data_IF_051125347884
#
_entry.id   IF_051125347884
#
_cell.length_a   1.000
_cell.length_b   1.000
_cell.length_c   1.000
_cell.angle_alpha   90.00
_cell.angle_beta   90.00
_cell.angle_gamma   90.00
#
_symmetry.space_group_name_H-M   'P 1'
#
loop_
_entity.id
_entity.type
_entity.pdbx_description
1 polymer ?
#
# COMPACT_ATOMS: atom_id res chain seq x y z
N UNK A 1 11.76 -14.59 3.20
CA UNK A 1 11.47 -15.08 1.86
C UNK A 1 10.30 -14.09 1.03
N UNK A 2 10.28 -13.20 0.48
CA UNK A 2 9.26 -12.41 -0.49
C UNK A 2 8.76 -13.00 -1.86
N UNK A 3 7.78 -12.93 -1.97
CA UNK A 3 6.73 -13.12 -2.96
C UNK A 3 6.65 -12.69 -3.67
N UNK A 4 6.48 -12.02 -5.09
CA UNK A 4 5.90 -10.80 -5.86
C UNK A 4 5.15 -11.87 -7.29
N UNK A 5 4.00 -11.11 -6.85
CA UNK A 5 3.14 -11.66 -7.90
C UNK A 5 2.72 -10.46 -8.47
N UNK A 6 2.65 -10.52 -9.86
CA UNK A 6 2.11 -9.21 -11.24
C UNK A 6 0.82 -9.54 -11.56
N UNK A 7 -0.40 -8.93 -11.53
CA UNK A 7 -1.51 -8.94 -11.90
C UNK A 7 -1.75 -8.18 -13.26
N UNK A 8 -0.35 -7.38 -13.42
CA UNK A 8 -1.09 -6.14 -14.28
C UNK A 8 -1.82 -6.55 -15.58
N UNK A 9 -1.55 -7.91 -16.09
CA UNK A 9 -2.65 -8.33 -17.13
C UNK A 9 -4.13 -8.71 -16.95
N UNK A 10 -4.04 -9.03 -15.42
CA UNK A 10 -5.29 -9.79 -15.15
C UNK A 10 -6.28 -8.85 -14.63
N UNK A 11 -5.74 -7.67 -14.09
CA UNK A 11 -6.19 -6.23 -13.21
C UNK A 11 -6.71 -5.20 -15.10
N UNK A 12 -6.83 -5.67 -16.16
CA UNK A 12 -7.69 -5.49 -17.45
C UNK A 12 -9.17 -5.51 -17.21
N UNK A 13 -9.79 -4.62 -17.79
CA UNK A 13 -11.23 -5.09 -18.33
C UNK A 13 -11.32 -6.41 -19.08
N UNK A 14 -12.08 -7.09 -18.45
CA UNK A 14 -12.58 -8.27 -19.62
C UNK A 14 -11.53 -9.59 -18.78
N UNK A 15 -11.26 -9.45 -17.95
CA UNK A 15 -10.26 -10.60 -17.12
C UNK A 15 -10.56 -10.76 -15.80
N UNK A 16 -12.12 -10.16 -15.61
CA UNK A 16 -11.99 -10.38 -13.80
C UNK A 16 -12.43 -11.49 -13.62
N UNK A 17 -12.92 -12.56 -14.02
CA UNK A 17 -13.10 -14.02 -13.56
C UNK A 17 -11.84 -14.63 -13.46
N UNK A 18 -10.57 -14.32 -14.68
CA UNK A 18 -9.30 -15.12 -14.45
C UNK A 18 -8.78 -14.16 -13.36
N UNK A 19 -9.11 -12.89 -12.79
CA UNK A 19 -8.57 -11.95 -12.10
C UNK A 19 -8.94 -12.47 -10.50
N UNK A 20 -10.07 -13.22 -10.46
CA UNK A 20 -10.97 -13.65 -9.40
C UNK A 20 -10.32 -15.18 -8.79
N UNK A 21 -10.47 -16.22 -10.03
CA UNK A 21 -9.95 -17.28 -9.81
C UNK A 21 -8.12 -17.59 -9.57
N UNK A 22 -7.08 -16.49 -9.88
CA UNK A 22 -6.04 -16.38 -9.08
C UNK A 22 -5.62 -15.73 -8.25
N UNK A 23 -6.60 -14.77 -7.29
CA UNK A 23 -6.45 -14.50 -6.53
C UNK A 23 -7.05 -15.27 -5.23
N UNK A 24 -8.15 -15.80 -6.04
CA UNK A 24 -8.49 -16.80 -4.81
C UNK A 24 -7.56 -18.60 -4.62
N UNK A 25 -6.94 -19.21 -5.79
CA UNK A 25 -5.56 -19.95 -5.91
C UNK A 25 -4.58 -19.29 -5.02
N UNK A 26 -4.17 -18.03 -4.90
CA UNK A 26 -3.49 -17.51 -4.41
C UNK A 26 -3.42 -17.16 -2.92
N UNK A 27 -4.36 -16.77 -2.40
CA UNK A 27 -5.19 -16.70 -1.15
C UNK A 27 -5.41 -18.31 -0.39
N UNK A 28 -5.49 -19.61 -1.09
CA UNK A 28 -5.89 -20.51 -0.81
C UNK A 28 -4.20 -21.47 -0.44
N UNK A 29 -3.75 -20.62 -1.92
CA UNK A 29 -1.57 -21.14 -1.24
C UNK A 29 -1.41 -21.23 0.11
N UNK A 30 -1.47 -19.06 0.48
CA UNK A 30 -1.18 -18.57 1.41
C UNK A 30 -1.58 -19.47 2.98
N UNK A 31 -3.56 -19.92 2.68
CA UNK A 31 -4.18 -20.53 3.58
C UNK A 31 -3.37 -21.70 4.08
N UNK A 32 -2.84 -22.78 2.97
CA UNK A 32 -2.18 -24.47 2.77
C UNK A 32 -0.61 -23.75 3.94
N UNK A 33 -0.28 -22.86 2.85
CA UNK A 33 0.80 -22.97 4.20
C UNK A 33 0.62 -22.41 5.31
N UNK A 34 0.50 -21.51 6.09
CA UNK A 34 0.32 -21.22 6.96
C UNK A 34 -0.70 -22.25 8.06
N UNK A 35 -1.37 -23.18 7.31
CA UNK A 35 -2.01 -24.63 8.35
C UNK A 35 -1.15 -25.09 8.29
N UNK A 36 -0.12 -25.58 7.54
CA UNK A 36 1.36 -26.21 7.65
C UNK A 36 1.74 -25.87 8.68
N UNK A 37 2.52 -24.57 8.65
CA UNK A 37 3.36 -23.88 9.56
C UNK A 37 2.89 -23.35 11.09
N UNK A 38 0.85 -23.93 11.25
CA UNK A 38 0.74 -23.09 11.87
C UNK A 38 0.84 -23.13 13.67
N UNK A 39 2.35 -23.88 13.86
CA UNK A 39 2.86 -24.09 15.05
C UNK A 39 3.98 -23.37 15.06
N UNK A 40 4.19 -22.77 14.10
CA UNK A 40 6.06 -21.52 13.77
C UNK A 40 5.41 -20.16 15.01
N UNK A 41 6.38 -19.53 15.27
CA UNK A 41 6.36 -18.41 15.65
C UNK A 41 6.74 -17.37 14.23
N UNK A 42 6.13 -17.74 13.06
CA UNK A 42 6.70 -17.23 11.84
C UNK A 42 4.84 -16.58 11.07
N UNK A 43 4.88 -15.08 11.39
CA UNK A 43 3.86 -14.66 10.40
C UNK A 43 3.85 -14.77 9.41
N UNK A 44 2.92 -14.36 8.72
CA UNK A 44 2.95 -14.17 6.71
C UNK A 44 2.25 -12.84 7.05
N UNK A 45 2.82 -11.98 6.00
CA UNK A 45 2.36 -10.88 5.35
C UNK A 45 1.60 -10.78 4.27
N UNK A 46 0.60 -10.67 3.86
CA UNK A 46 -0.17 -10.46 2.62
C UNK A 46 -0.60 -9.02 2.13
N UNK A 47 0.56 -8.48 1.77
CA UNK A 47 0.32 -6.95 1.01
C UNK A 47 -0.67 -6.95 -0.36
N UNK A 48 -1.64 -6.36 -0.25
CA UNK A 48 -2.62 -6.47 -2.05
C UNK A 48 -2.13 -4.82 -1.97
N UNK A 49 -1.69 -4.72 -3.48
CA UNK A 49 -1.94 -3.15 -3.58
C UNK A 49 -3.01 -2.89 -4.74
N UNK A 50 -3.23 -1.65 -5.04
CA UNK A 50 -4.87 -1.43 -5.96
C UNK A 50 -5.86 -1.76 -5.45
N UNK A 51 -6.04 -2.35 -3.63
CA UNK A 51 -7.15 -3.06 -3.05
C UNK A 51 -8.39 -3.28 -3.55
N UNK A 52 -8.86 -1.87 -4.41
CA UNK A 52 -10.15 -1.87 -5.00
C UNK A 52 -10.60 -3.40 -6.17
N UNK A 53 -9.26 -3.48 -6.60
CA UNK A 53 -9.25 -4.74 -7.65
C UNK A 53 -10.02 -6.04 -6.42
N UNK A 54 -9.90 -6.55 -5.59
CA UNK A 54 -10.24 -7.48 -4.50
C UNK A 54 -10.77 -6.94 -3.98
N UNK A 55 -12.13 -5.81 -3.51
CA UNK A 55 -13.16 -5.63 -2.90
C UNK A 55 -14.02 -4.84 -3.69
N UNK A 56 -13.80 -4.61 -5.34
CA UNK A 56 -15.10 -4.51 -5.90
C UNK A 56 -15.87 -5.49 -6.84
N UNK A 57 -14.34 -6.76 -7.22
CA UNK A 57 -15.54 -7.93 -7.26
C UNK A 57 -16.25 -8.62 -7.16
N UNK A 58 -17.43 -9.18 -7.38
CA UNK A 58 -18.47 -9.75 -6.38
C UNK A 58 -18.16 -11.20 -5.92
N UNK A 59 -17.33 -11.92 -6.51
CA UNK A 59 -16.94 -13.07 -5.59
C UNK A 59 -15.59 -13.01 -4.96
N UNK A 60 -14.77 -11.61 -4.91
CA UNK A 60 -13.49 -11.24 -4.30
C UNK A 60 -13.80 -11.00 -2.87
N UNK A 61 -14.37 -9.84 -3.26
CA UNK A 61 -14.97 -9.44 -1.68
C UNK A 61 -15.46 -9.81 -0.43
N UNK A 62 -16.57 -11.26 -0.70
CA UNK A 62 -16.83 -11.84 0.30
C UNK A 62 -15.71 -12.73 0.43
N UNK A 63 -15.08 -13.59 -0.38
CA UNK A 63 -14.06 -13.96 -0.03
C UNK A 63 -12.86 -14.25 0.90
N UNK A 64 -11.87 -12.76 0.75
CA UNK A 64 -11.23 -11.97 1.60
C UNK A 64 -11.45 -11.75 2.92
N UNK A 65 -13.39 -11.30 2.97
CA UNK A 65 -13.79 -11.06 3.89
C UNK A 65 -13.52 -12.36 5.17
N UNK A 66 -14.21 -13.22 4.19
CA UNK A 66 -13.92 -14.79 4.99
C UNK A 66 -12.99 -14.94 5.62
N UNK A 67 -11.47 -15.03 4.33
CA UNK A 67 -10.32 -15.45 4.86
C UNK A 67 -9.37 -15.07 5.39
N UNK A 68 -9.81 -13.21 5.92
CA UNK A 68 -9.15 -12.72 6.66
C UNK A 68 -9.61 -12.64 8.08
N UNK A 69 -10.71 -13.08 8.27
CA UNK A 69 -11.15 -13.95 9.42
C UNK A 69 -10.69 -15.08 10.11
N UNK A 70 -10.75 -15.95 9.03
CA UNK A 70 -9.99 -17.16 9.45
C UNK A 70 -8.08 -16.84 9.97
N UNK A 71 -7.56 -15.76 9.15
CA UNK A 71 -6.20 -15.57 8.95
C UNK A 71 -6.20 -15.15 10.66
N UNK A 72 -6.98 -14.45 11.13
CA UNK A 72 -6.31 -14.06 12.94
C UNK A 72 -5.83 -15.03 13.55
N UNK A 73 -6.37 -16.38 13.37
CA UNK A 73 -5.83 -17.27 14.27
C UNK A 73 -4.36 -17.99 13.44
N UNK A 74 -4.01 -17.51 12.65
CA UNK A 74 -3.14 -18.35 11.82
C UNK A 74 -1.42 -17.78 11.62
N UNK A 75 -1.50 -16.42 12.54
CA UNK A 75 -0.41 -15.27 12.08
C UNK A 75 -0.59 -14.88 10.72
N UNK A 76 -1.51 -14.39 9.95
CA UNK A 76 -1.38 -13.73 8.72
C UNK A 76 -1.83 -12.63 8.83
N UNK A 77 -1.22 -11.78 8.62
CA UNK A 77 -1.73 -9.95 8.19
C UNK A 77 -2.10 -9.72 6.64
N UNK A 78 -3.02 -9.18 6.62
CA UNK A 78 -4.00 -9.00 5.31
C UNK A 78 -3.39 -7.66 5.13
N UNK A 79 -2.48 -6.97 4.50
CA UNK A 79 -2.26 -5.81 4.29
C UNK A 79 -3.08 -5.58 2.60
N UNK A 80 -4.14 -3.88 2.85
CA UNK A 80 -4.46 -3.41 1.83
C UNK A 80 -4.25 -2.12 1.43
N UNK A 81 -3.06 -2.04 0.31
CA UNK A 81 -3.41 -0.85 -0.08
C UNK A 81 -3.72 0.00 -1.36
N UNK A 82 -4.48 1.00 -1.01
CA UNK A 82 -5.33 1.66 -2.20
C UNK A 82 -4.96 3.70 -2.09
N UNK A 83 -5.22 3.92 -3.00
CA UNK A 83 -5.04 5.20 -3.56
C UNK A 83 -6.83 5.99 -3.38
N UNK A 84 -7.79 5.38 -3.73
CA UNK A 84 -9.17 5.83 -3.85
C UNK A 84 -10.38 4.98 -2.80
N UNK A 85 -10.54 5.26 -2.00
CA UNK A 85 -12.09 4.39 -1.17
C UNK A 85 -13.03 5.22 -1.75
N UNK A 86 -13.03 5.63 -2.71
CA UNK A 86 -14.47 5.79 -3.69
C UNK A 86 -15.39 4.30 -3.78
N UNK A 87 -14.23 4.29 -4.70
CA UNK A 87 -14.18 2.83 -5.59
C UNK A 87 -14.66 1.52 -4.41
N UNK A 88 -14.38 1.75 -3.15
CA UNK A 88 -14.58 0.27 -2.65
C UNK A 88 -16.37 0.38 -1.89
N UNK A 89 -16.76 -0.60 -2.75
CA UNK A 89 -18.14 -0.89 -2.13
C UNK A 89 -18.71 -1.48 -0.90
N UNK A 90 -19.80 -0.91 -0.56
CA UNK A 90 -20.52 -0.61 0.92
C UNK A 90 -20.06 -2.43 1.37
N UNK A 91 -20.03 -3.46 0.77
CA UNK A 91 -19.87 -4.49 1.18
C UNK A 91 -18.75 -4.88 1.91
N UNK A 92 -17.60 -4.20 1.47
CA UNK A 92 -16.20 -4.22 2.07
C UNK A 92 -16.18 -3.32 3.68
N UNK A 93 -17.38 -2.67 3.90
CA UNK A 93 -17.16 -2.09 5.25
C UNK A 93 -17.47 -2.95 6.50
N UNK A 94 -17.67 -4.02 5.80
CA UNK A 94 -17.23 -5.28 6.95
C UNK A 94 -15.86 -5.98 6.83
N UNK A 95 -15.16 -5.81 6.09
CA UNK A 95 -13.50 -6.04 6.33
C UNK A 95 -12.85 -4.65 6.92
N UNK A 96 -13.41 -3.41 5.87
CA UNK A 96 -12.11 -2.29 6.65
C UNK A 96 -13.02 -2.33 8.49
N UNK A 97 -13.86 -2.12 8.46
CA UNK A 97 -14.12 -2.30 9.83
C UNK A 97 -13.50 -3.41 10.76
N UNK A 98 -13.03 -4.42 10.30
CA UNK A 98 -12.39 -5.33 10.63
C UNK A 98 -10.53 -4.97 11.18
N UNK A 99 -10.12 -3.65 10.22
CA UNK A 99 -8.83 -3.42 10.50
C UNK A 99 -8.44 -2.69 11.60
N UNK A 100 -7.12 -3.59 12.30
CA UNK A 100 -6.91 -3.18 13.71
C UNK A 100 -5.97 -1.96 13.39
N UNK A 101 -5.44 -1.56 11.90
CA UNK A 101 -4.46 -0.97 12.02
C UNK A 101 -5.06 -0.03 10.31
N UNK A 102 -5.27 1.57 10.62
CA UNK A 102 -5.31 2.21 9.44
C UNK A 102 -4.10 3.19 9.37
N UNK A 103 -3.80 3.30 8.30
CA UNK A 103 -2.53 4.09 7.68
C UNK A 103 -2.63 5.57 6.96
N UNK A 104 -3.03 6.44 7.29
CA UNK A 104 -3.55 7.09 6.41
C UNK A 104 -1.84 8.25 5.92
N UNK A 105 -1.74 8.37 4.94
CA UNK A 105 -1.05 9.24 4.44
C UNK A 105 -1.70 10.46 3.92
N UNK A 106 -1.32 11.31 3.13
CA UNK A 106 -1.90 12.76 3.22
C UNK A 106 -2.93 12.78 1.84
N UNK A 107 -4.31 12.92 2.33
CA UNK A 107 -5.41 12.93 1.63
C UNK A 107 -5.95 14.36 1.54
N UNK A 108 -6.64 14.35 0.32
CA UNK A 108 -8.02 15.40 0.41
C UNK A 108 -8.65 15.90 1.39
N UNK A 109 -9.45 16.58 1.82
CA UNK A 109 -10.53 16.44 2.68
C UNK A 109 -12.11 15.55 1.99
N UNK A 110 -12.07 15.33 0.50
CA UNK A 110 -12.85 14.19 0.13
C UNK A 110 -12.98 12.94 0.78
N UNK A 111 -11.46 12.40 0.45
CA UNK A 111 -10.86 10.80 1.20
C UNK A 111 -11.35 11.14 2.63
N UNK A 112 -11.41 11.55 3.39
CA UNK A 112 -11.81 11.77 4.86
C UNK A 112 -13.11 11.19 4.85
N UNK A 113 -13.43 11.81 4.34
CA UNK A 113 -15.38 11.48 4.16
C UNK A 113 -15.48 10.25 3.72
N UNK A 114 -14.61 9.71 2.81
CA UNK A 114 -14.76 8.59 2.25
C UNK A 114 -14.25 7.30 3.47
N UNK A 115 -12.81 7.51 4.11
CA UNK A 115 -12.58 6.90 5.58
C UNK A 115 -14.13 7.00 6.51
N UNK A 116 -14.98 7.71 6.36
CA UNK A 116 -15.66 7.56 7.13
C UNK A 116 -17.05 7.42 7.28
N UNK A 117 -17.14 6.68 5.93
CA UNK A 117 -17.99 5.61 5.92
C UNK A 117 -17.94 4.32 6.52
N UNK A 118 -16.45 3.92 6.53
CA UNK A 118 -15.99 2.77 6.83
C UNK A 118 -15.42 2.77 8.21
N UNK A 119 -15.18 4.18 8.71
CA UNK A 119 -14.65 4.29 9.91
C UNK A 119 -14.99 5.34 11.15
N UNK A 120 -15.59 5.34 12.15
CA UNK A 120 -16.51 6.31 12.93
C UNK A 120 -15.12 7.02 13.07
N UNK A 121 -14.78 8.63 12.96
CA UNK A 121 -13.80 9.29 13.34
C UNK A 121 -15.00 10.59 14.16
N UNK A 122 -13.79 10.84 15.30
CA UNK A 122 -14.40 12.26 15.89
C UNK A 122 -13.62 13.73 15.42
N UNK A 123 -14.19 14.17 15.69
CA UNK A 123 -13.94 15.68 15.07
C UNK A 123 -12.13 15.58 14.72
N UNK A 124 -11.69 15.27 16.21
CA UNK A 124 -10.05 15.80 16.70
C UNK A 124 -9.39 14.81 15.42
N UNK A 125 -9.59 13.32 15.36
CA UNK A 125 -9.32 12.49 14.51
C UNK A 125 -9.16 12.93 12.86
N UNK A 126 -10.70 13.59 12.55
CA UNK A 126 -10.61 14.44 11.79
C UNK A 126 -9.77 15.67 11.00
N UNK A 127 -9.78 16.35 12.16
CA UNK A 127 -8.35 17.20 12.14
C UNK A 127 -7.03 16.82 11.87
N UNK A 128 -7.33 15.76 12.96
CA UNK A 128 -5.41 14.95 12.56
C UNK A 128 -5.24 14.92 11.19
N UNK A 129 -6.17 13.93 10.63
CA UNK A 129 -6.08 13.66 8.70
C UNK A 129 -5.82 14.88 8.19
N UNK A 130 -6.57 15.54 8.80
CA UNK A 130 -6.10 17.14 7.58
C UNK A 130 -5.00 17.72 8.12
N UNK A 131 -4.37 17.70 9.33
CA UNK A 131 -3.11 18.08 9.58
C UNK A 131 -1.98 17.38 8.87
N UNK A 132 -1.98 16.72 8.18
CA UNK A 132 -0.79 15.71 7.59
C UNK A 132 -0.63 16.15 6.30
N UNK A 133 1.00 16.70 6.24
CA UNK A 133 1.49 17.18 5.01
C UNK A 133 2.38 16.27 4.23
N UNK A 134 3.14 16.84 3.04
CA UNK A 134 3.60 16.49 2.49
C UNK A 134 4.70 16.96 1.51
N UNK A 135 6.21 16.85 1.72
CA UNK A 135 6.70 17.77 0.88
C UNK A 135 7.99 17.14 -0.17
N UNK A 136 7.30 17.29 -1.57
CA UNK A 136 8.31 16.15 -2.22
C UNK A 136 9.65 16.16 -2.46
N UNK A 137 10.15 14.81 -2.66
CA UNK A 137 11.78 14.45 -2.09
C UNK A 137 12.34 14.47 -0.64
N UNK A 138 11.36 14.77 -0.04
CA UNK A 138 12.05 14.72 1.49
C UNK A 138 10.66 13.81 2.56
N UNK A 139 9.74 14.39 3.00
CA UNK A 139 9.27 13.63 3.55
C UNK A 139 7.49 13.85 3.05
N UNK A 140 6.80 12.14 3.76
CA UNK A 140 5.24 12.15 3.60
C UNK A 140 5.10 11.85 5.29
N UNK A 141 3.96 12.75 5.32
CA UNK A 141 3.04 12.91 6.91
C UNK A 141 2.01 11.62 7.06
N UNK A 142 1.63 11.24 7.74
CA UNK A 142 0.43 10.10 7.65
C UNK A 142 -0.31 9.99 9.26
N UNK A 143 -1.07 9.78 9.16
CA UNK A 143 -1.95 9.07 10.64
C UNK A 143 -1.99 7.66 10.80
N UNK A 144 -1.51 7.51 11.83
CA UNK A 144 -1.97 6.19 12.29
C UNK A 144 -2.90 5.93 13.24
N UNK A 145 -4.24 4.96 13.22
CA UNK A 145 -5.05 4.64 14.05
C UNK A 145 -5.34 3.35 14.38
N UNK A 146 -4.96 2.90 15.79
CA UNK A 146 -5.65 1.41 15.99
C UNK A 146 -6.02 1.84 17.47
N UNK A 147 -6.40 0.47 17.96
CA UNK A 147 -6.63 0.53 19.11
C UNK A 147 -6.04 1.44 20.29
N UNK A 148 -4.70 0.99 20.51
CA UNK A 148 -3.40 1.41 21.06
C UNK A 148 -2.59 2.95 21.00
N UNK A 149 -2.88 3.24 19.24
CA UNK A 149 -1.80 4.21 18.98
C UNK A 149 -2.74 5.22 18.20
N UNK A 150 -2.93 6.26 18.27
CA UNK A 150 -3.70 7.05 17.17
C UNK A 150 -2.41 8.08 17.34
N UNK A 151 -1.64 8.35 16.09
CA UNK A 151 -0.94 9.47 15.94
C UNK A 151 -0.48 10.20 14.63
N UNK A 152 0.03 11.10 14.76
CA UNK A 152 0.80 11.61 13.58
C UNK A 152 2.03 10.88 13.10
N UNK A 153 2.58 10.78 12.24
CA UNK A 153 3.95 10.42 11.66
C UNK A 153 4.31 11.03 10.79
N UNK A 154 6.03 10.88 10.63
CA UNK A 154 6.50 10.96 9.11
C UNK A 154 7.18 10.22 8.71
N UNK A 155 6.90 9.92 7.65
CA UNK A 155 8.00 8.89 6.32
C UNK A 155 8.93 9.70 5.99
N UNK A 156 10.52 9.78 6.73
CA UNK A 156 11.36 10.36 5.22
C UNK A 156 12.68 8.95 5.22
N UNK A 157 11.69 8.89 3.54
CA UNK A 157 12.53 7.47 3.08
C UNK A 157 13.76 7.91 2.96
N UNK A 158 14.75 6.64 3.00
CA UNK A 158 16.10 6.54 2.18
C UNK A 158 15.73 7.70 0.80
N UNK A 159 17.07 8.22 0.66
CA UNK A 159 16.86 8.97 -0.97
C UNK A 159 17.28 7.65 -2.12
N UNK A 160 17.28 6.75 -1.97
CA UNK A 160 17.71 5.34 -2.80
C UNK A 160 16.17 5.23 -3.03
N UNK A 161 15.42 4.85 -2.15
CA UNK A 161 14.01 4.43 -2.52
C UNK A 161 12.85 5.31 -2.95
N UNK A 162 13.38 6.25 -2.63
CA UNK A 162 12.61 7.25 -3.22
C UNK A 162 13.06 7.61 -5.17
N UNK A 163 14.20 7.36 -5.26
CA UNK A 163 14.67 7.11 -6.91
C UNK A 163 14.54 6.52 -7.49
N UNK A 164 14.37 5.32 -6.70
CA UNK A 164 13.50 3.64 -7.64
C UNK A 164 12.11 3.97 -7.63
N UNK A 165 11.75 4.54 -6.63
CA UNK A 165 9.94 4.62 -6.80
C UNK A 165 9.84 6.05 -7.66
N UNK A 166 10.57 6.96 -8.07
CA UNK A 166 10.12 8.18 -9.00
C UNK A 166 9.74 7.31 -10.27
N UNK A 167 8.38 6.85 -10.33
CA UNK A 167 7.43 7.16 -11.79
C UNK A 167 6.76 7.96 -12.31
N UNK A 168 6.93 9.46 -12.26
CA UNK A 168 6.35 9.83 -12.71
C UNK A 168 6.79 10.78 -13.73
N UNK A 169 6.24 11.34 -14.96
CA UNK A 169 6.72 11.50 -16.25
C UNK A 169 8.37 12.86 -15.73
N UNK A 170 7.99 13.70 -15.51
CA UNK A 170 9.07 14.24 -15.31
C UNK A 170 10.65 13.55 -14.29
N UNK A 171 10.27 12.55 -13.87
CA UNK A 171 11.31 12.09 -12.50
C UNK A 171 11.67 10.88 -13.45
N UNK A 172 11.05 10.62 -15.24
CA UNK A 172 11.06 9.31 -15.74
C UNK A 172 12.37 10.09 -16.70
N UNK A 173 12.01 11.44 -16.86
CA UNK A 173 12.49 12.53 -17.89
C UNK A 173 14.30 12.91 -17.05
N UNK A 174 14.11 13.22 -16.24
CA UNK A 174 15.87 13.09 -15.33
C UNK A 174 16.27 12.00 -15.35
N UNK A 175 15.58 10.82 -15.23
CA UNK A 175 16.70 9.68 -15.23
C UNK A 175 16.86 9.18 -16.52
N UNK A 176 16.20 9.79 -17.78
CA UNK A 176 17.08 9.25 -18.98
C UNK A 176 17.85 10.42 -19.49
N UNK A 177 17.77 12.08 -18.93
CA UNK A 177 18.75 12.72 -19.47
C UNK A 177 19.96 12.57 -18.38
N UNK A 178 19.79 11.75 -17.45
CA UNK A 178 21.28 11.48 -16.59
C UNK A 178 21.70 9.84 -17.70
N UNK A 179 21.02 8.84 -17.97
CA UNK A 179 21.68 8.21 -18.48
C UNK A 179 22.35 8.12 -19.39
N UNK A 180 22.20 9.19 -20.34
CA UNK A 180 22.55 9.74 -21.73
C UNK A 180 23.69 10.94 -21.29
N UNK A 181 23.81 11.25 -20.28
CA UNK A 181 24.68 12.53 -20.19
C UNK A 181 25.67 11.29 -19.67
N UNK A 182 25.84 10.29 -18.82
CA UNK A 182 26.44 9.47 -18.19
C UNK A 182 27.02 8.65 -18.36
N UNK A 183 26.29 7.66 -19.65
CA UNK A 183 26.06 6.65 -20.71
C UNK A 183 26.10 5.53 -19.93
N UNK A 184 24.95 5.39 -18.66
CA UNK A 184 25.02 4.80 -17.79
C UNK A 184 23.34 3.88 -17.88
N UNK A 185 23.58 3.11 -17.27
CA UNK A 185 22.21 2.09 -16.87
C UNK A 185 20.91 2.74 -16.27
N UNK A 186 19.92 2.53 -16.20
CA UNK A 186 18.88 3.25 -15.39
C UNK A 186 19.32 3.33 -14.04
N UNK A 187 19.61 1.74 -13.30
CA UNK A 187 19.51 1.53 -11.95
C UNK A 187 21.04 2.86 -11.49
N UNK A 188 21.95 2.52 -12.22
CA UNK A 188 23.11 3.27 -11.80
C UNK A 188 22.95 5.39 -12.07
N UNK A 189 21.37 5.68 -13.09
CA UNK A 189 21.25 6.33 -13.31
C UNK A 189 20.22 7.25 -11.80
N UNK A 190 19.44 5.67 -11.51
CA UNK A 190 18.83 6.02 -9.81
C UNK A 190 19.63 6.16 -8.91
N UNK A 191 20.78 5.74 -8.67
CA UNK A 191 21.65 5.96 -7.72
C UNK A 191 22.42 7.44 -7.74
N UNK A 192 23.00 7.80 -8.96
CA UNK A 192 23.05 9.74 -9.09
C UNK A 192 22.03 10.46 -8.74
N UNK A 193 20.22 10.25 -9.05
CA UNK A 193 19.40 10.98 -8.30
C UNK A 193 19.28 10.63 -6.77
N UNK A 194 20.07 9.65 -6.36
CA UNK A 194 19.68 9.68 -4.89
C UNK A 194 20.71 10.14 -4.21
N UNK A 195 21.72 10.26 -4.83
CA UNK A 195 23.49 11.26 -4.42
C UNK A 195 22.74 12.57 -4.50
N UNK A 196 22.00 12.97 -5.61
CA UNK A 196 21.65 14.59 -5.81
C UNK A 196 20.54 14.69 -4.40
N UNK A 197 19.19 14.24 -4.32
CA UNK A 197 18.41 13.92 -3.00
C UNK A 197 19.27 14.28 -1.79
N UNK A 198 20.43 13.53 -1.57
CA UNK A 198 21.01 13.61 -0.09
C UNK A 198 21.86 15.01 -0.15
N UNK A 199 22.67 15.28 -1.15
CA UNK A 199 23.19 16.71 -1.05
C UNK A 199 22.07 17.58 -1.17
N UNK A 200 20.70 18.00 -1.78
CA UNK A 200 20.13 18.99 -1.45
C UNK A 200 18.65 18.62 -0.16
N UNK A 201 19.68 17.66 0.69
CA UNK A 201 18.94 17.00 2.09
C UNK A 201 19.75 17.35 3.46
N UNK A 202 20.94 17.90 2.56
CA UNK A 202 22.23 18.31 3.52
C UNK A 202 22.96 17.02 4.14
N UNK A 203 22.47 15.84 3.63
CA UNK A 203 23.39 14.66 4.44
C UNK A 203 24.70 14.68 3.15
N UNK A 204 26.00 14.92 3.96
CA UNK A 204 27.02 13.97 3.39
C UNK A 204 27.42 12.76 3.22
N UNK A 205 27.69 12.24 2.51
CA UNK A 205 27.43 10.78 2.17
C UNK A 205 29.35 10.40 1.69
#
# INVERSE_FOLDING_TARGET
MVTIVDLGTLAREGYEAQMAVAVISLLNSINNIAERDQYSDRDIIVPIDEGHIVTTNPLLGPYATKIAKMWRKLGIWLWIFTQNLEDFPDIAKKMLNMAEWWICLVMPPQEVEQIARFKTLTAEQRKMLLSATKVPRKYTEGVIFSEKVQTLFRAVPPSLYLALGMTEKPEKAERRQIMNELNCSELEAAFHVARRLDENRGLSI
#
